data_IF_090247909654
#
_entry.id   IF_090247909654
#
_cell.length_a   1.000
_cell.length_b   1.000
_cell.length_c   1.000
_cell.angle_alpha   90.00
_cell.angle_beta   90.00
_cell.angle_gamma   90.00
#
_symmetry.space_group_name_H-M   'P 1'
#
loop_
_entity.id
_entity.type
_entity.pdbx_description
1 polymer ?
#
# COMPACT_ATOMS: atom_id res chain seq x y z
N UNK A 1 9.87 -1.58 18.22
CA UNK A 1 8.21 -1.36 17.85
C UNK A 1 8.23 -1.92 16.06
N UNK A 2 7.59 -2.25 15.59
CA UNK A 2 6.70 -2.71 14.94
C UNK A 2 6.37 -1.27 13.77
N UNK A 3 6.50 -0.97 12.28
CA UNK A 3 5.77 0.08 11.81
C UNK A 3 3.99 0.11 11.78
N UNK A 4 3.88 -1.17 12.25
CA UNK A 4 2.03 -1.08 11.68
C UNK A 4 1.52 -0.61 13.27
N UNK A 5 2.77 -0.72 14.62
CA UNK A 5 2.23 -0.03 15.74
C UNK A 5 3.05 1.04 16.38
N UNK A 6 3.42 1.92 15.02
CA UNK A 6 4.09 3.41 15.48
C UNK A 6 3.19 4.39 15.25
N UNK A 7 2.25 3.80 14.11
CA UNK A 7 0.89 5.39 13.95
C UNK A 7 -0.14 5.12 14.54
N UNK A 8 -0.32 6.35 15.21
CA UNK A 8 -1.50 6.21 15.98
C UNK A 8 -2.37 7.52 15.52
N UNK A 9 -2.43 8.25 14.50
CA UNK A 9 -3.25 9.06 14.26
C UNK A 9 -2.41 10.44 13.21
N UNK A 10 -3.96 11.07 12.83
CA UNK A 10 -3.18 12.27 12.29
C UNK A 10 -2.15 13.31 13.16
N UNK A 11 -1.02 13.45 12.99
CA UNK A 11 0.49 13.87 13.49
C UNK A 11 0.46 13.31 14.79
N UNK A 12 0.03 12.12 14.96
CA UNK A 12 0.54 11.20 16.28
C UNK A 12 0.44 9.98 16.10
N UNK A 13 1.91 9.36 16.72
CA UNK A 13 2.03 8.39 16.62
C UNK A 13 3.26 7.75 18.47
N UNK A 14 3.44 6.40 18.39
CA UNK A 14 3.74 5.62 19.31
C UNK A 14 5.10 6.64 20.15
N UNK A 15 5.65 7.83 19.47
CA UNK A 15 7.07 8.38 20.44
C UNK A 15 6.17 9.09 21.76
N UNK A 16 6.65 8.57 22.89
CA UNK A 16 6.10 9.34 24.06
C UNK A 16 7.16 10.69 24.21
N UNK A 17 6.66 11.49 25.76
CA UNK A 17 7.39 12.64 25.43
C UNK A 17 8.68 12.47 26.15
N UNK A 18 9.49 13.20 25.36
CA UNK A 18 11.17 12.72 25.83
C UNK A 18 11.60 11.71 25.18
N UNK A 19 11.17 10.91 24.24
CA UNK A 19 11.91 9.83 23.82
C UNK A 19 12.34 10.46 21.77
N UNK A 20 13.12 9.97 21.32
CA UNK A 20 13.77 10.14 19.99
C UNK A 20 13.68 9.00 19.14
N UNK A 21 13.10 9.26 17.80
CA UNK A 21 13.30 8.48 16.75
C UNK A 21 14.74 8.24 16.27
N UNK A 22 15.53 7.16 16.38
CA UNK A 22 16.67 7.09 16.30
C UNK A 22 16.98 6.73 15.15
N UNK A 23 16.26 5.57 14.79
CA UNK A 23 16.60 4.53 13.35
C UNK A 23 15.31 3.64 13.17
N UNK A 24 15.71 3.32 11.97
CA UNK A 24 14.48 2.78 11.21
C UNK A 24 15.40 1.31 10.92
N UNK A 25 15.17 0.23 11.58
CA UNK A 25 15.68 -1.58 10.96
C UNK A 25 14.10 -1.73 9.78
N UNK A 26 15.40 -2.23 8.71
CA UNK A 26 14.38 -2.63 7.81
C UNK A 26 15.04 -3.60 6.74
N UNK A 27 14.54 -5.15 7.34
CA UNK A 27 14.83 -6.29 6.51
C UNK A 27 15.06 -6.26 5.12
N UNK A 28 16.12 -6.75 4.69
CA UNK A 28 16.56 -7.19 3.60
C UNK A 28 15.59 -8.21 2.51
N UNK A 29 15.11 -7.88 1.65
CA UNK A 29 14.22 -8.10 1.22
C UNK A 29 14.35 -8.87 -0.51
N UNK A 30 15.76 -9.64 -0.44
CA UNK A 30 16.42 -10.21 -2.14
C UNK A 30 15.52 -10.76 -2.66
N UNK A 31 15.54 -10.59 -4.08
CA UNK A 31 14.60 -11.92 -4.91
C UNK A 31 13.18 -11.02 -5.01
N UNK A 32 12.67 -10.13 -4.42
CA UNK A 32 11.51 -9.24 -3.98
C UNK A 32 11.58 -7.98 -5.37
N UNK A 33 10.61 -8.11 -5.95
CA UNK A 33 10.14 -7.15 -6.61
C UNK A 33 9.35 -5.98 -5.93
N UNK A 34 9.71 -4.78 -6.20
CA UNK A 34 8.81 -3.36 -5.56
C UNK A 34 8.95 -2.14 -6.39
N UNK A 35 7.31 -1.56 -6.16
CA UNK A 35 7.12 -0.20 -6.68
C UNK A 35 6.19 0.60 -5.71
N UNK A 36 6.61 1.78 -5.71
CA UNK A 36 5.51 2.49 -5.63
C UNK A 36 4.71 3.70 -6.15
N UNK A 37 3.75 3.69 -6.51
CA UNK A 37 2.09 3.97 -7.24
C UNK A 37 1.97 5.63 -6.56
N UNK A 38 2.57 6.78 -6.99
CA UNK A 38 2.04 7.98 -5.98
C UNK A 38 1.10 8.62 -7.15
N UNK A 39 0.03 8.93 -6.80
CA UNK A 39 -0.94 10.25 -7.59
C UNK A 39 -1.25 11.64 -6.99
N UNK A 40 -1.31 11.76 -7.64
CA UNK A 40 -1.01 13.63 -7.40
C UNK A 40 -1.75 14.19 -8.36
N UNK A 41 -2.43 15.55 -8.05
CA UNK A 41 -2.79 16.55 -8.98
C UNK A 41 -1.72 17.34 -9.81
N UNK A 42 -1.01 17.66 -8.76
CA UNK A 42 1.08 18.52 -9.54
C UNK A 42 2.13 17.98 -9.18
N UNK A 43 3.03 18.02 -9.63
CA UNK A 43 4.27 17.65 -8.92
C UNK A 43 4.34 17.99 -7.69
N UNK A 44 5.14 17.04 -6.76
CA UNK A 44 5.54 17.08 -5.53
C UNK A 44 4.51 17.42 -4.44
N UNK A 45 3.02 17.40 -4.62
CA UNK A 45 2.04 17.85 -3.78
C UNK A 45 2.22 16.14 -2.94
N UNK A 46 1.17 16.26 -1.75
CA UNK A 46 0.88 15.21 -1.22
C UNK A 46 -0.34 13.90 -1.81
N UNK A 47 0.09 13.10 -1.99
CA UNK A 47 -0.88 12.13 -2.52
C UNK A 47 -2.61 12.04 -2.20
N UNK A 48 -3.05 12.19 -3.49
CA UNK A 48 -4.58 11.87 -2.97
C UNK A 48 -4.47 10.24 -2.57
N UNK A 49 -3.99 9.64 -3.64
CA UNK A 49 -3.54 7.93 -3.14
C UNK A 49 -2.48 7.22 -3.53
N UNK A 50 -1.49 7.05 -2.63
CA UNK A 50 -0.33 6.33 -2.84
C UNK A 50 -0.30 4.67 -2.87
N UNK A 51 0.04 4.44 -3.21
CA UNK A 51 0.26 2.49 -3.17
C UNK A 51 1.81 2.14 -3.10
N UNK A 52 2.42 1.70 -1.97
CA UNK A 52 3.73 1.06 -1.75
C UNK A 52 3.51 -0.84 -2.01
N UNK A 53 4.01 -1.42 -2.79
CA UNK A 53 3.95 -2.95 -3.08
C UNK A 53 5.12 -3.63 -2.79
N UNK A 54 5.37 -4.75 -2.28
CA UNK A 54 6.35 -5.07 -2.43
C UNK A 54 5.87 -7.06 -2.54
N UNK A 55 6.56 -7.64 -3.56
CA UNK A 55 6.28 -8.81 -4.15
C UNK A 55 6.97 -10.10 -4.44
N UNK A 56 7.21 -11.12 -4.48
CA UNK A 56 8.46 -12.24 -4.19
C UNK A 56 7.22 -13.26 -4.82
N UNK A 57 7.77 -13.25 -6.39
CA UNK A 57 7.31 -13.84 -7.58
C UNK A 57 8.22 -15.24 -7.54
N UNK A 58 7.32 -16.85 -7.31
CA UNK A 58 7.84 -17.99 -7.65
C UNK A 58 7.22 -19.17 -8.45
N UNK A 59 8.08 -19.74 -9.42
CA UNK A 59 7.06 -20.77 -10.03
C UNK A 59 6.09 -19.91 -10.63
N UNK A 60 5.75 -18.56 -11.30
CA UNK A 60 4.48 -17.93 -12.26
C UNK A 60 3.53 -17.62 -11.34
N UNK A 61 3.49 -17.65 -9.96
CA UNK A 61 2.88 -17.10 -8.96
C UNK A 61 3.19 -16.15 -7.92
N UNK A 62 2.62 -15.60 -7.27
CA UNK A 62 2.70 -14.19 -6.14
C UNK A 62 2.96 -15.13 -4.98
N UNK A 63 4.83 -15.45 -4.43
CA UNK A 63 4.69 -16.24 -3.49
C UNK A 63 4.21 -15.49 -1.70
N UNK A 64 4.98 -14.09 -2.06
CA UNK A 64 4.31 -13.85 -0.83
C UNK A 64 3.84 -11.62 -1.44
N UNK A 65 3.18 -10.97 -0.62
CA UNK A 65 3.05 -9.51 -0.91
C UNK A 65 2.91 -8.99 0.40
N UNK A 66 3.34 -7.70 -0.05
CA UNK A 66 3.43 -6.51 0.98
C UNK A 66 2.23 -5.04 0.59
N UNK A 67 1.78 -4.71 0.95
CA UNK A 67 1.09 -3.61 0.32
C UNK A 67 0.56 -2.72 1.57
N UNK A 68 0.87 -1.76 0.75
CA UNK A 68 1.38 0.02 2.24
C UNK A 68 0.07 0.71 1.51
N UNK A 69 -1.01 1.34 1.96
CA UNK A 69 -1.70 2.23 1.10
C UNK A 69 -1.51 3.96 1.98
N UNK A 70 -1.34 4.60 1.34
CA UNK A 70 -0.71 6.06 1.76
C UNK A 70 -2.17 7.01 1.60
N UNK A 71 -2.49 7.94 2.65
CA UNK A 71 -3.99 8.12 2.62
C UNK A 71 -5.75 8.04 2.65
N UNK A 72 -4.96 6.67 2.95
CA UNK A 72 -6.81 5.91 2.79
C UNK A 72 -7.54 5.72 4.24
N UNK A 73 -6.72 6.18 5.50
CA UNK A 73 -7.08 6.44 6.76
C UNK A 73 -6.49 7.62 7.02
N UNK A 74 -6.84 7.66 8.51
CA UNK A 74 -5.74 8.81 9.49
C UNK A 74 -4.54 8.26 10.11
N UNK A 75 -4.21 7.01 9.46
CA UNK A 75 -3.00 6.28 9.58
C UNK A 75 -2.55 5.66 8.10
N UNK A 76 -1.46 5.14 7.60
CA UNK A 76 -0.81 4.18 6.80
C UNK A 76 -1.67 3.01 7.26
N UNK A 77 -2.28 2.71 6.25
CA UNK A 77 -3.03 1.26 6.35
C UNK A 77 -2.15 0.56 5.54
N UNK A 78 -2.09 -0.98 5.94
CA UNK A 78 -1.46 -2.41 5.20
C UNK A 78 -2.85 -3.29 4.45
N UNK A 79 -2.85 -3.38 3.39
CA UNK A 79 -4.28 -3.93 2.89
C UNK A 79 -3.71 -5.25 2.64
N UNK A 80 -4.48 -5.72 3.92
CA UNK A 80 -4.34 -7.12 4.00
C UNK A 80 -5.11 -8.20 3.04
N UNK A 81 -6.43 -7.67 2.79
CA UNK A 81 -7.59 -8.57 1.80
C UNK A 81 -6.57 -8.52 0.71
N UNK A 82 -5.97 -7.42 0.03
CA UNK A 82 -5.03 -7.65 -1.31
C UNK A 82 -4.39 -8.52 -1.55
N UNK A 83 -3.04 -8.55 0.24
CA UNK A 83 -2.21 -9.29 0.47
C UNK A 83 -2.65 -10.67 0.47
N UNK A 84 -3.74 -11.22 1.05
CA UNK A 84 -4.37 -12.51 0.83
C UNK A 84 -4.82 -13.04 -0.15
N UNK A 85 -5.57 -12.37 -1.32
CA UNK A 85 -6.10 -12.75 -2.48
C UNK A 85 -4.87 -12.29 -3.46
N UNK A 86 -3.84 -12.19 -3.61
CA UNK A 86 -2.26 -12.35 -4.35
C UNK A 86 -1.88 -13.78 -3.33
N UNK A 87 -1.42 -14.00 -2.85
CA UNK A 87 -0.63 -15.36 -2.33
C UNK A 87 -0.88 -16.48 -3.12
N UNK A 88 -0.28 -17.19 -3.99
CA UNK A 88 -1.05 -18.19 -4.72
C UNK A 88 -1.66 -17.86 -6.32
N UNK A 89 -2.20 -16.46 -6.10
CA UNK A 89 -2.69 -15.91 -7.33
C UNK A 89 -1.38 -16.21 -8.37
N UNK A 90 -1.80 -16.57 -9.38
CA UNK A 90 -1.38 -16.66 -11.41
C UNK A 90 -0.79 -15.31 -11.38
N UNK A 91 0.75 -15.52 -11.94
CA UNK A 91 1.21 -13.95 -12.54
C UNK A 91 0.57 -13.93 -13.58
N UNK A 92 -0.79 -13.02 -13.84
CA UNK A 92 -1.74 -12.74 -14.62
C UNK A 92 -2.07 -11.34 -14.16
N UNK A 93 -2.50 -10.33 -15.22
CA UNK A 93 -3.04 -9.63 -14.94
C UNK A 93 -4.52 -9.58 -14.63
N UNK A 94 -5.29 -10.54 -15.10
CA UNK A 94 -6.18 -10.75 -14.75
C UNK A 94 -6.58 -11.09 -13.07
N UNK A 95 -5.85 -12.21 -12.73
CA UNK A 95 -5.75 -12.39 -11.02
C UNK A 95 -5.22 -11.74 -10.49
N UNK A 96 -4.07 -10.51 -11.03
CA UNK A 96 -3.58 -9.30 -10.41
C UNK A 96 -4.68 -8.36 -10.34
N UNK A 97 -5.59 -8.30 -10.71
CA UNK A 97 -6.74 -7.37 -11.11
C UNK A 97 -8.15 -7.65 -9.65
N UNK A 98 -8.33 -8.88 -10.06
CA UNK A 98 -9.44 -9.72 -9.11
C UNK A 98 -8.95 -9.17 -7.65
N UNK A 99 -7.11 -9.48 -7.26
CA UNK A 99 -7.08 -9.31 -6.23
C UNK A 99 -7.08 -8.03 -5.77
N UNK A 100 -6.36 -7.07 -6.61
CA UNK A 100 -6.52 -5.42 -6.62
C UNK A 100 -8.19 -4.84 -6.09
N UNK A 101 -9.09 -5.39 -6.22
CA UNK A 101 -10.52 -5.06 -6.57
C UNK A 101 -10.62 -5.21 -4.38
N UNK A 102 -9.88 -5.69 -3.71
CA UNK A 102 -9.97 -5.62 -2.18
C UNK A 102 -9.45 -4.58 -1.53
N UNK A 103 -8.89 -3.74 -2.61
CA UNK A 103 -7.80 -2.85 -2.03
C UNK A 103 -8.32 -1.54 -1.15
N UNK A 104 -9.65 -1.48 -1.06
CA UNK A 104 -10.35 -0.56 -0.60
C UNK A 104 -11.02 -1.30 1.02
N UNK A 105 -10.98 -2.78 1.01
CA UNK A 105 -11.48 -2.99 2.13
C UNK A 105 -10.77 -2.69 3.39
N UNK A 106 -11.69 -2.21 4.44
CA UNK A 106 -11.23 -1.93 6.11
C UNK A 106 -10.26 -0.19 5.46
N UNK A 107 -10.81 0.34 4.94
CA UNK A 107 -10.53 1.95 4.46
C UNK A 107 -11.13 2.96 5.04
N UNK A 108 -10.79 4.62 5.15
CA UNK A 108 -11.83 5.21 5.59
C UNK A 108 -11.19 6.36 5.38
N UNK A 109 -10.96 6.52 4.25
CA UNK A 109 -10.52 7.76 3.52
C UNK A 109 -11.98 9.07 3.70
N UNK A 110 -10.69 10.45 4.10
CA UNK A 110 -11.49 11.45 4.32
C UNK A 110 -11.80 12.32 3.06
N UNK A 111 -12.76 13.12 2.39
CA UNK A 111 -13.04 13.41 1.83
C UNK A 111 -12.71 14.73 1.85
N UNK A 112 -12.20 15.42 0.51
CA UNK A 112 -11.41 16.97 0.54
C UNK A 112 -11.40 17.56 -0.84
N UNK A 113 -10.83 18.41 -0.73
CA UNK A 113 -10.95 19.44 -2.15
C UNK A 113 -9.77 18.53 -3.34
N UNK A 114 -9.35 17.07 -2.89
CA UNK A 114 -8.51 16.73 -4.02
C UNK A 114 -9.26 15.01 -4.91
N UNK A 115 -10.64 15.10 -3.92
CA UNK A 115 -11.97 14.20 -3.99
C UNK A 115 -12.34 13.24 -2.88
N UNK A 116 -13.17 13.11 -2.88
CA UNK A 116 -14.37 12.13 -1.94
C UNK A 116 -13.81 10.75 -2.04
N UNK A 117 -14.14 10.23 -0.64
CA UNK A 117 -13.80 9.11 -0.23
C UNK A 117 -14.26 7.70 -1.25
N UNK A 118 -15.21 8.18 -1.85
CA UNK A 118 -15.53 7.50 -2.71
C UNK A 118 -14.50 6.97 -4.06
N UNK A 119 -14.20 8.43 -4.35
CA UNK A 119 -12.93 8.47 -5.74
C UNK A 119 -11.65 8.08 -5.01
N UNK A 120 -11.60 8.14 -3.75
CA UNK A 120 -9.70 7.57 -3.13
C UNK A 120 -10.19 5.99 -3.06
N UNK A 121 -11.02 5.51 -2.77
CA UNK A 121 -11.62 3.88 -2.67
C UNK A 121 -11.35 3.24 -4.15
N UNK A 122 -11.60 3.87 -5.04
CA UNK A 122 -11.61 4.09 -6.80
C UNK A 122 -10.08 3.62 -6.91
N UNK A 123 -9.79 5.12 -6.48
CA UNK A 123 -8.32 4.84 -7.21
C UNK A 123 -7.36 3.60 -6.53
N UNK A 124 -7.59 3.35 -4.99
CA UNK A 124 -6.79 2.24 -4.42
C UNK A 124 -6.97 1.01 -5.28
N UNK A 125 -8.06 0.78 -5.73
CA UNK A 125 -7.99 -0.60 -7.09
C UNK A 125 -6.85 -0.39 -7.91
N UNK A 126 -7.11 0.59 -8.72
CA UNK A 126 -6.85 0.99 -9.88
C UNK A 126 -5.10 1.26 -9.97
N UNK A 127 -5.15 1.97 -8.55
CA UNK A 127 -3.25 2.44 -8.32
C UNK A 127 -2.64 0.74 -7.82
N UNK A 128 -3.43 0.21 -6.90
CA UNK A 128 -2.73 -0.98 -6.68
C UNK A 128 -2.74 -1.87 -7.61
N UNK A 129 -3.43 -2.18 -8.59
CA UNK A 129 -3.47 -3.40 -9.83
C UNK A 129 -1.91 -2.86 -10.54
N UNK A 130 -2.16 -1.26 -10.95
CA UNK A 130 -0.37 -0.82 -11.46
C UNK A 130 0.64 -1.19 -10.87
N UNK A 131 0.49 -1.08 -9.61
CA UNK A 131 1.86 -0.93 -8.71
C UNK A 131 2.11 -2.86 -8.65
N UNK A 132 1.27 -3.67 -8.45
CA UNK A 132 1.46 -5.28 -8.20
C UNK A 132 2.08 -5.59 -9.20
N UNK A 133 1.33 -4.88 -10.83
CA UNK A 133 1.89 -5.40 -11.94
C UNK A 133 3.38 -5.08 -12.45
N UNK A 134 3.66 -3.65 -11.81
CA UNK A 134 5.22 -2.80 -11.71
C UNK A 134 6.31 -3.98 -10.85
N UNK A 135 5.89 -4.11 -9.72
CA UNK A 135 6.12 -4.86 -8.89
C UNK A 135 6.82 -6.41 -9.27
N UNK A 136 5.87 -6.47 -10.05
CA UNK A 136 6.11 -8.28 -10.40
C UNK A 136 6.72 -8.40 -11.83
N UNK A 137 6.79 -7.41 -12.00
CA UNK A 137 7.71 -6.96 -13.38
C UNK A 137 6.66 -7.52 -14.98
N UNK A 138 5.31 -7.70 -14.80
CA UNK A 138 4.61 -7.59 -15.66
C UNK A 138 3.93 -6.54 -17.12
#
# INVERSE_FOLDING_TARGET
MAAADFFQGYFTTAVDDGEILTHIRVPKYTGWGAHYEKFTRVAQQWSIVAVAVMVRVEGGTIAEARIGLTNMASTPLRATAVEQALVGAALTREAIASASAHAAEGTDPASDLNGDAAYRRHLAEVLTKRAVIAAAGL
#
